data_IF_036465036926
#
_entry.id   IF_036465036926
#
_cell.length_a   1.000
_cell.length_b   1.000
_cell.length_c   1.000
_cell.angle_alpha   90.00
_cell.angle_beta   90.00
_cell.angle_gamma   90.00
#
_symmetry.space_group_name_H-M   'P 1'
#
loop_
_entity.id
_entity.type
_entity.pdbx_description
1 polymer ?
#
# COMPACT_ATOMS: atom_id res chain seq x y z
N UNK A 1 -19.71 -5.86 -15.06
CA UNK A 1 -19.32 -6.24 -13.04
C UNK A 1 -20.50 -4.54 -12.84
N UNK A 2 -21.09 -4.85 -11.85
CA UNK A 2 -22.07 -3.75 -11.01
C UNK A 2 -20.76 -2.80 -10.61
N UNK A 3 -21.36 -1.24 -10.63
CA UNK A 3 -20.38 -0.50 -10.37
C UNK A 3 -19.86 -0.50 -8.93
N UNK A 4 -20.85 -1.32 -7.90
CA UNK A 4 -20.51 -1.80 -6.45
C UNK A 4 -19.07 -2.60 -6.69
N UNK A 5 -18.89 -3.43 -7.74
CA UNK A 5 -17.32 -4.23 -7.38
C UNK A 5 -15.97 -3.42 -7.86
N UNK A 6 -16.18 -2.22 -8.38
CA UNK A 6 -15.11 -1.70 -8.95
C UNK A 6 -13.65 -1.63 -8.17
N UNK A 7 -12.79 -1.29 -8.14
CA UNK A 7 -11.86 -1.16 -7.18
C UNK A 7 -10.76 -0.10 -7.77
N UNK A 8 -10.58 0.99 -7.18
CA UNK A 8 -9.89 2.15 -7.93
C UNK A 8 -8.83 2.59 -6.68
N UNK A 9 -8.18 2.63 -7.02
CA UNK A 9 -6.62 2.80 -6.05
C UNK A 9 -5.84 3.82 -6.64
N UNK A 10 -5.74 5.51 -6.36
CA UNK A 10 -5.17 6.14 -6.58
C UNK A 10 -3.78 6.65 -5.48
N UNK A 11 -2.60 6.60 -6.60
CA UNK A 11 -1.66 6.86 -5.59
C UNK A 11 -1.01 8.73 -5.31
N UNK A 12 -1.23 8.15 -4.42
CA UNK A 12 -1.10 9.98 -3.56
C UNK A 12 0.13 10.58 -3.69
N UNK A 13 1.18 10.17 -2.97
CA UNK A 13 2.38 9.56 -2.71
C UNK A 13 3.06 8.59 -3.02
N UNK A 14 4.19 8.98 -4.03
CA UNK A 14 5.45 8.14 -4.54
C UNK A 14 6.76 8.94 -4.89
N UNK A 15 7.89 7.88 -4.56
CA UNK A 15 9.03 8.24 -5.07
C UNK A 15 9.03 9.17 -6.61
N UNK A 16 8.51 8.65 -7.50
CA UNK A 16 7.96 9.21 -8.94
C UNK A 16 6.65 10.32 -9.25
N UNK A 17 6.67 10.83 -9.57
CA UNK A 17 5.47 11.88 -10.45
C UNK A 17 5.25 10.87 -11.54
N UNK A 18 3.52 10.58 -11.84
CA UNK A 18 2.66 10.00 -13.11
C UNK A 18 2.20 11.32 -13.85
N UNK A 19 1.73 12.29 -12.43
CA UNK A 19 1.43 13.67 -13.51
C UNK A 19 2.53 14.71 -12.88
N UNK A 20 2.26 15.55 -13.94
CA UNK A 20 3.76 16.63 -13.68
C UNK A 20 2.56 17.63 -12.72
N UNK A 21 1.64 17.51 -12.18
CA UNK A 21 0.69 18.25 -11.20
C UNK A 21 0.87 17.52 -9.33
N UNK A 22 1.66 16.48 -9.97
CA UNK A 22 1.82 16.39 -8.88
C UNK A 22 2.85 15.94 -7.91
N UNK A 23 3.06 15.72 -6.70
CA UNK A 23 4.53 16.06 -6.03
C UNK A 23 5.20 14.80 -5.72
N UNK A 24 6.44 14.19 -6.00
CA UNK A 24 6.87 12.89 -5.70
C UNK A 24 7.52 13.43 -4.28
N UNK A 25 8.08 12.70 -3.46
CA UNK A 25 8.77 12.73 -2.82
C UNK A 25 8.77 11.14 -1.77
N UNK A 26 10.17 10.95 -1.15
CA UNK A 26 10.59 9.56 -0.57
C UNK A 26 9.38 9.04 -0.01
N UNK A 27 8.62 8.31 -0.08
CA UNK A 27 7.23 8.10 0.72
C UNK A 27 6.02 7.14 -0.28
N UNK A 28 5.31 6.57 0.56
CA UNK A 28 3.87 5.93 0.36
C UNK A 28 2.94 6.84 0.70
N UNK A 29 1.39 6.59 -0.16
CA UNK A 29 0.46 7.02 0.33
C UNK A 29 -0.90 6.65 -0.98
N UNK A 30 -1.44 5.55 -0.78
CA UNK A 30 -2.36 4.82 -1.59
C UNK A 30 -4.04 5.37 -1.28
N UNK A 31 -4.82 6.06 -1.60
CA UNK A 31 -6.19 6.45 -1.51
C UNK A 31 -6.72 5.00 -2.42
N UNK A 32 -7.81 4.59 -1.97
CA UNK A 32 -8.17 3.32 -2.62
C UNK A 32 -10.14 3.44 -1.98
N UNK A 33 -10.71 3.08 -3.12
CA UNK A 33 -12.31 3.16 -3.67
C UNK A 33 -12.33 1.79 -3.44
N UNK A 34 -13.08 0.78 -2.32
CA UNK A 34 -13.21 -0.79 -2.92
C UNK A 34 -14.66 -0.45 -2.28
N UNK A 35 -15.40 -1.32 -3.06
CA UNK A 35 -16.78 -2.05 -2.78
C UNK A 35 -17.56 -0.46 -1.95
N UNK A 36 -17.91 -0.19 -0.64
CA UNK A 36 -18.37 0.80 -0.34
C UNK A 36 -17.79 1.72 0.73
N UNK A 37 -16.27 1.28 0.52
CA UNK A 37 -15.30 1.76 1.32
C UNK A 37 -14.46 2.79 0.61
N UNK A 38 -13.94 4.07 1.33
CA UNK A 38 -12.78 4.99 0.69
C UNK A 38 -11.86 4.95 1.74
N UNK A 39 -10.64 4.38 1.55
CA UNK A 39 -9.57 4.53 2.92
C UNK A 39 -8.26 5.04 2.26
N UNK A 40 -7.62 5.25 3.19
CA UNK A 40 -5.99 5.25 2.83
C UNK A 40 -4.81 3.78 3.22
N UNK A 41 -4.37 3.69 2.32
CA UNK A 41 -3.19 3.01 3.08
C UNK A 41 -1.62 3.74 2.60
N UNK A 42 -1.10 4.19 4.37
CA UNK A 42 -0.01 4.91 4.81
C UNK A 42 -0.55 6.33 4.16
N UNK A 43 0.12 7.36 4.55
CA UNK A 43 0.29 8.42 4.61
C UNK A 43 1.26 9.52 3.79
N UNK A 44 2.27 8.88 3.30
CA UNK A 44 3.40 9.61 3.17
C UNK A 44 4.22 10.08 3.85
N UNK A 45 5.26 10.90 3.18
CA UNK A 45 6.66 11.71 4.39
C UNK A 45 6.27 12.63 5.25
N UNK A 46 5.62 13.80 4.93
CA UNK A 46 5.45 14.77 5.47
C UNK A 46 4.27 15.28 5.27
N UNK A 47 2.75 16.28 6.02
CA UNK A 47 1.66 16.51 5.71
C UNK A 47 1.51 17.83 4.95
N UNK A 48 2.90 18.55 3.94
CA UNK A 48 2.75 18.86 3.00
C UNK A 48 2.29 18.44 1.92
N UNK A 49 3.27 17.74 1.13
CA UNK A 49 3.21 16.50 0.03
C UNK A 49 1.91 16.40 0.03
N UNK A 50 1.67 15.34 0.95
CA UNK A 50 -0.15 14.65 1.27
C UNK A 50 -0.85 15.67 1.40
N UNK A 51 -1.01 16.80 1.89
CA UNK A 51 -1.96 17.47 1.75
C UNK A 51 -2.65 17.97 0.17
N UNK A 52 -1.19 18.77 -0.71
CA UNK A 52 -1.05 19.26 -1.69
C UNK A 52 -1.73 18.28 -2.80
N UNK A 53 -1.39 17.03 -2.55
CA UNK A 53 -1.08 15.91 -3.78
C UNK A 53 -3.46 15.54 -3.61
N UNK A 54 -4.03 15.00 -1.83
CA UNK A 54 -4.82 15.39 -1.98
C UNK A 54 -5.68 16.32 -2.34
N UNK A 55 -5.51 17.35 -2.33
CA UNK A 55 -6.38 18.34 -2.89
C UNK A 55 -6.21 18.70 -4.59
N UNK A 56 -4.86 17.97 -5.19
CA UNK A 56 -5.03 17.68 -6.85
C UNK A 56 -6.09 16.53 -7.08
N UNK A 57 -5.47 15.72 -6.32
CA UNK A 57 -6.83 14.71 -6.28
C UNK A 57 -8.40 14.57 -5.98
N UNK A 58 -8.70 15.90 -5.83
CA UNK A 58 -10.04 16.41 -5.49
C UNK A 58 -10.65 15.09 -4.43
N UNK A 59 -9.61 14.80 -3.17
CA UNK A 59 -9.90 13.61 -1.98
C UNK A 59 -10.41 14.55 -0.81
N UNK A 60 -11.46 14.59 -0.27
CA UNK A 60 -11.80 14.76 1.27
C UNK A 60 -11.53 14.16 1.89
N UNK A 61 -10.52 13.85 2.82
CA UNK A 61 -10.47 13.44 3.98
C UNK A 61 -12.14 13.13 4.70
N UNK A 62 -12.74 14.05 4.97
CA UNK A 62 -13.89 13.76 5.63
C UNK A 62 -14.35 12.64 5.15
N UNK A 63 -14.25 12.21 3.84
CA UNK A 63 -15.11 10.81 3.80
C UNK A 63 -14.45 9.60 3.38
N UNK A 64 -13.37 9.39 4.45
CA UNK A 64 -12.46 8.60 4.17
C UNK A 64 -13.42 7.98 5.88
N UNK A 65 -12.89 6.19 5.79
CA UNK A 65 -13.34 5.82 6.80
C UNK A 65 -12.64 5.43 7.64
N UNK A 66 -11.66 5.08 7.40
CA UNK A 66 -10.08 4.34 8.47
C UNK A 66 -9.04 4.83 7.26
N UNK A 67 -7.77 4.39 7.67
CA UNK A 67 -6.52 4.13 7.71
C UNK A 67 -5.97 2.92 7.86
N UNK A 68 -5.27 2.22 7.10
CA UNK A 68 -4.20 1.25 7.30
C UNK A 68 -2.90 1.57 7.83
N UNK A 69 -2.28 1.82 8.27
CA UNK A 69 -0.64 1.92 8.41
C UNK A 69 0.19 0.42 8.17
N UNK A 70 1.21 0.28 7.56
CA UNK A 70 1.90 -0.49 6.92
C UNK A 70 3.01 -1.16 7.88
N UNK A 71 3.73 -0.40 7.94
CA UNK A 71 4.52 0.46 9.01
C UNK A 71 4.87 1.47 9.11
N UNK A 72 5.48 1.64 10.70
CA UNK A 72 5.56 2.62 11.39
C UNK A 72 6.63 4.08 10.80
N UNK A 73 7.60 3.58 9.89
CA UNK A 73 8.44 4.61 9.27
C UNK A 73 7.74 6.05 9.09
N UNK A 74 8.24 6.92 8.62
CA UNK A 74 8.05 8.13 8.64
C UNK A 74 7.36 8.70 7.54
N UNK A 75 8.23 7.93 6.83
CA UNK A 75 7.40 8.04 4.87
C UNK A 75 6.63 7.38 4.61
N UNK A 76 5.77 6.67 6.25
CA UNK A 76 4.80 5.77 5.54
C UNK A 76 3.46 6.77 6.09
N UNK A 77 4.27 7.42 7.27
CA UNK A 77 3.24 8.09 9.10
C UNK A 77 3.13 9.61 8.54
N UNK A 78 3.95 9.90 7.58
CA UNK A 78 3.90 11.35 7.75
C UNK A 78 3.06 12.32 7.62
N UNK A 79 1.80 12.16 7.13
CA UNK A 79 0.33 12.82 6.88
C UNK A 79 -0.05 12.89 8.00
N UNK A 80 -0.25 11.99 9.01
CA UNK A 80 -1.00 11.58 10.67
C UNK A 80 -1.13 12.85 10.73
N UNK A 81 -0.65 13.86 10.93
CA UNK A 81 -1.06 15.21 11.95
C UNK A 81 -2.03 15.95 11.17
N UNK A 82 -1.78 16.10 9.42
CA UNK A 82 -3.00 16.72 8.81
C UNK A 82 -4.10 15.68 8.85
N UNK A 83 -3.92 14.70 9.35
CA UNK A 83 -5.65 13.32 8.97
C UNK A 83 -6.14 13.94 10.32
N UNK A 84 -5.37 13.76 11.52
CA UNK A 84 -6.12 14.68 12.95
C UNK A 84 -6.56 15.38 12.81
N UNK A 85 -5.90 16.98 12.18
CA UNK A 85 -6.46 18.15 11.63
C UNK A 85 -7.89 18.03 11.15
N UNK A 86 -8.22 17.28 10.13
CA UNK A 86 -9.28 17.20 9.22
C UNK A 86 -10.28 16.40 9.67
N UNK A 87 -9.94 15.37 10.18
CA UNK A 87 -10.80 14.03 10.73
C UNK A 87 -10.58 13.82 12.21
N UNK A 88 -10.42 14.34 13.17
CA UNK A 88 -10.48 14.04 14.22
C UNK A 88 -10.78 12.60 14.82
N UNK A 89 -10.39 11.59 15.36
CA UNK A 89 -11.20 10.25 15.86
C UNK A 89 -10.96 9.36 14.72
N UNK A 90 -10.67 9.61 13.40
CA UNK A 90 -10.13 8.63 12.48
C UNK A 90 -9.62 7.10 12.77
N UNK A 91 -10.30 6.40 13.11
CA UNK A 91 -9.99 5.01 13.22
C UNK A 91 -8.36 4.42 12.30
N UNK A 92 -7.09 4.46 13.08
CA UNK A 92 -6.11 4.17 12.48
C UNK A 92 -5.56 2.68 12.73
N UNK A 93 -5.31 1.76 11.37
CA UNK A 93 -5.17 0.60 12.24
C UNK A 93 -3.17 0.33 12.10
N UNK A 94 -2.38 -0.08 12.89
CA UNK A 94 -1.41 -0.49 13.10
C UNK A 94 -0.43 -1.74 13.02
N UNK A 95 0.33 -1.93 13.00
CA UNK A 95 0.93 -2.89 12.99
C UNK A 95 1.82 -3.11 14.47
N UNK A 96 1.56 -2.49 15.13
CA UNK A 96 2.76 -2.81 16.20
C UNK A 96 2.39 -1.32 17.13
N UNK A 97 2.84 -1.17 18.52
CA UNK A 97 2.38 -0.48 19.29
C UNK A 97 3.47 0.78 19.66
N UNK A 98 4.11 0.83 18.42
CA UNK A 98 5.51 1.98 18.84
C UNK A 98 5.11 3.29 18.08
N UNK A 99 3.94 3.24 17.77
CA UNK A 99 3.78 4.70 17.21
C UNK A 99 1.59 4.71 18.36
N UNK A 100 1.63 3.84 18.64
CA UNK A 100 0.02 3.71 19.15
C UNK A 100 0.08 5.46 20.51
N UNK A 101 0.94 5.46 21.19
CA UNK A 101 0.35 6.78 21.84
C UNK A 101 0.75 8.17 20.95
N UNK A 102 1.99 8.08 19.99
CA UNK A 102 1.54 9.55 19.50
C UNK A 102 0.46 9.63 18.54
N UNK A 103 -0.23 8.67 18.10
CA UNK A 103 -1.64 8.43 17.59
C UNK A 103 -2.10 9.14 17.97
N UNK A 104 -2.48 8.53 19.59
CA UNK A 104 -3.63 9.12 19.97
C UNK A 104 -4.16 10.35 21.02
N UNK A 105 -2.04 10.90 20.99
CA UNK A 105 -1.90 12.29 21.64
C UNK A 105 -2.34 13.45 20.66
N UNK A 106 -2.25 12.97 19.04
CA UNK A 106 -2.90 13.89 18.01
C UNK A 106 -4.28 13.69 17.86
N UNK A 107 -4.65 12.68 18.04
CA UNK A 107 -6.45 13.01 18.17
C UNK A 107 -6.85 12.30 17.47
N UNK A 108 -6.29 10.91 17.18
CA UNK A 108 -6.52 9.64 16.28
C UNK A 108 -6.82 8.63 17.21
N UNK A 109 -7.58 7.39 16.42
CA UNK A 109 -7.94 6.02 17.27
C UNK A 109 -7.03 5.03 16.58
N UNK A 110 -5.63 4.54 17.14
CA UNK A 110 -4.80 3.39 16.67
C UNK A 110 -5.77 2.21 17.24
N UNK A 111 -5.90 1.47 16.10
CA UNK A 111 -5.75 -0.47 16.57
C UNK A 111 -4.89 -0.86 16.28
N UNK A 112 -3.93 -1.47 17.13
CA UNK A 112 -2.77 -2.54 16.91
C UNK A 112 -3.51 -3.76 16.24
N UNK A 113 -3.20 -4.41 14.72
CA UNK A 113 -3.28 -5.57 14.81
C UNK A 113 -2.74 -6.52 15.05
N UNK A 114 -3.04 -7.79 15.64
CA UNK A 114 -2.20 -8.78 15.87
C UNK A 114 -2.55 -9.88 14.95
N UNK A 115 -3.15 -10.12 14.52
CA UNK A 115 -4.38 -11.32 13.71
C UNK A 115 -4.90 -11.13 12.07
N UNK A 116 -4.99 -11.78 11.53
CA UNK A 116 -5.48 -11.69 10.53
C UNK A 116 -7.24 -10.71 10.53
N UNK A 117 -6.94 -9.56 10.06
CA UNK A 117 -8.15 -8.45 10.27
C UNK A 117 -9.26 -8.87 9.60
N UNK A 118 -10.71 -9.08 9.86
CA UNK A 118 -11.61 -8.58 8.34
C UNK A 118 -12.22 -7.11 8.79
N UNK A 119 -11.66 -6.16 7.66
CA UNK A 119 -12.53 -4.61 7.77
C UNK A 119 -14.10 -5.17 7.26
N UNK A 120 -14.07 -5.47 6.53
CA UNK A 120 -14.75 -6.41 5.51
C UNK A 120 -15.30 -7.13 5.01
N UNK A 121 -16.27 -8.03 3.95
CA UNK A 121 -16.33 -9.06 3.45
C UNK A 121 -14.91 -9.06 2.58
N UNK A 122 -14.68 -7.61 2.06
CA UNK A 122 -13.83 -8.28 0.84
C UNK A 122 -12.19 -6.83 1.21
N UNK A 123 -12.14 -6.67 2.43
CA UNK A 123 -11.16 -6.33 2.61
C UNK A 123 -9.99 -6.52 4.25
N UNK A 124 -9.19 -6.95 4.09
CA UNK A 124 -8.61 -7.88 5.23
C UNK A 124 -7.30 -6.71 5.19
N UNK A 125 -7.07 -6.66 6.38
CA UNK A 125 -5.62 -6.41 7.02
C UNK A 125 -4.67 -7.80 7.63
N UNK A 126 -3.25 -8.09 6.83
CA UNK A 126 -2.67 -9.42 7.53
C UNK A 126 -2.16 -9.16 8.72
N UNK A 127 -2.29 -10.69 9.32
CA UNK A 127 -1.02 -10.73 10.09
C UNK A 127 0.43 -9.59 10.14
N UNK A 128 0.39 -8.45 11.33
CA UNK A 128 2.25 -8.32 10.91
C UNK A 128 3.13 -9.63 10.56
N UNK A 129 4.04 -9.26 9.78
CA UNK A 129 5.31 -9.99 9.90
C UNK A 129 6.56 -9.50 10.82
N UNK A 130 7.35 -10.15 11.60
CA UNK A 130 8.27 -10.28 11.43
C UNK A 130 9.62 -9.11 10.28
N UNK A 131 10.34 -8.24 10.40
CA UNK A 131 10.99 -7.58 10.06
C UNK A 131 12.08 -6.57 10.83
N UNK A 132 12.90 -5.82 10.37
CA UNK A 132 13.07 -4.16 10.95
C UNK A 132 12.04 -3.17 9.65
N UNK A 133 11.69 -2.49 10.14
CA UNK A 133 10.08 -2.73 11.29
C UNK A 133 9.66 -3.84 10.71
N UNK A 134 8.10 -4.40 12.05
CA UNK A 134 7.44 -5.02 12.03
C UNK A 134 6.24 -4.62 10.44
N UNK A 135 5.93 -5.33 9.92
CA UNK A 135 4.66 -4.74 8.62
C UNK A 135 3.79 -6.02 8.54
N UNK A 136 2.77 -5.16 8.16
CA UNK A 136 1.53 -5.42 7.82
C UNK A 136 0.93 -4.93 6.52
N UNK A 137 0.31 -6.02 5.70
CA UNK A 137 -0.30 -5.88 4.41
C UNK A 137 -2.02 -5.54 4.47
N UNK A 138 -2.17 -5.18 3.24
CA UNK A 138 -3.93 -4.95 2.92
C UNK A 138 -4.18 -5.85 1.72
N UNK A 139 -4.94 -6.84 2.27
CA UNK A 139 -6.01 -7.64 0.85
C UNK A 139 -7.03 -7.23 0.65
N UNK A 140 -7.52 -7.15 -0.87
CA UNK A 140 -8.75 -6.46 -0.98
C UNK A 140 -9.27 -7.88 -2.21
N UNK A 141 -10.23 -8.72 -1.72
CA UNK A 141 -10.05 -9.97 -2.91
C UNK A 141 -11.97 -10.17 -2.68
N UNK A 142 -12.42 -10.90 -4.01
CA UNK A 142 -13.41 -11.08 -4.13
C UNK A 142 -13.20 -12.74 -4.60
N UNK A 143 -14.32 -13.65 -5.35
CA UNK A 143 -14.13 -14.54 -5.42
C UNK A 143 -13.05 -14.97 -6.70
N UNK A 144 -12.97 -14.20 -7.41
CA UNK A 144 -12.72 -13.88 -8.78
C UNK A 144 -10.96 -13.15 -8.65
N UNK A 145 -10.60 -12.27 -8.08
CA UNK A 145 -9.38 -11.39 -7.94
C UNK A 145 -9.00 -11.57 -6.14
N UNK A 146 -7.95 -11.46 -6.00
CA UNK A 146 -6.88 -11.09 -4.73
C UNK A 146 -5.88 -9.63 -5.19
N UNK A 147 -6.16 -8.82 -4.53
CA UNK A 147 -4.99 -7.87 -4.70
C UNK A 147 -4.32 -7.46 -3.22
N UNK A 148 -3.05 -7.38 -3.27
CA UNK A 148 -2.04 -6.94 -2.20
C UNK A 148 -1.83 -5.91 -2.44
N UNK A 149 -1.62 -5.24 -1.17
CA UNK A 149 -1.31 -3.68 -0.82
C UNK A 149 0.08 -3.98 -0.06
N UNK A 150 1.56 -3.86 -0.41
CA UNK A 150 2.23 -3.40 0.43
C UNK A 150 2.91 -2.55 0.43
N UNK A 151 3.28 -2.21 1.82
CA UNK A 151 4.03 -0.74 2.11
C UNK A 151 5.40 -0.32 1.24
N UNK A 152 6.48 -1.08 2.37
CA UNK A 152 8.12 -1.44 1.84
C UNK A 152 8.35 -2.87 1.57
N UNK A 153 7.52 -3.96 2.29
CA UNK A 153 8.07 -5.35 2.28
C UNK A 153 8.79 -5.69 2.61
N UNK A 154 9.68 -4.80 4.12
CA UNK A 154 10.49 -5.53 4.93
C UNK A 154 10.76 -6.96 5.70
N UNK A 155 9.66 -7.49 5.36
CA UNK A 155 9.97 -9.16 5.64
C UNK A 155 10.10 -9.42 4.28
N UNK A 156 10.91 -8.99 3.02
CA UNK A 156 10.37 -9.61 1.94
C UNK A 156 9.32 -10.05 1.08
N UNK A 157 9.02 -9.35 -0.15
CA UNK A 157 7.48 -9.74 -1.02
C UNK A 157 7.27 -11.04 -0.58
N UNK A 158 8.46 -11.88 -1.09
CA UNK A 158 8.13 -12.97 -1.61
C UNK A 158 7.30 -14.02 -0.01
N UNK A 159 7.79 -13.13 1.03
CA UNK A 159 7.21 -14.06 2.22
C UNK A 159 5.94 -13.27 2.32
N UNK A 160 5.52 -12.09 2.36
CA UNK A 160 4.24 -11.58 2.44
C UNK A 160 3.56 -11.75 1.49
N UNK A 161 3.32 -12.44 0.68
CA UNK A 161 2.50 -13.37 -0.87
C UNK A 161 2.67 -14.56 -0.27
N UNK A 162 3.51 -15.06 0.38
CA UNK A 162 3.43 -16.41 1.01
C UNK A 162 2.37 -16.72 2.21
N UNK A 163 2.74 -15.82 3.13
CA UNK A 163 2.25 -15.53 3.91
C UNK A 163 0.13 -15.44 3.82
N UNK A 164 -0.03 -14.69 2.77
CA UNK A 164 -1.07 -14.13 2.48
C UNK A 164 -1.77 -15.10 1.66
N UNK A 165 -1.15 -16.11 0.59
CA UNK A 165 -1.41 -17.76 0.19
C UNK A 165 -1.91 -18.44 1.19
N UNK A 166 -1.05 -18.85 2.86
CA UNK A 166 -1.47 -19.23 3.61
C UNK A 166 -3.16 -19.33 4.29
N UNK A 167 -3.13 -17.79 4.60
CA UNK A 167 -4.08 -17.22 5.15
C UNK A 167 -5.32 -17.31 4.08
N UNK A 168 -5.14 -16.88 2.87
CA UNK A 168 -6.86 -17.12 1.98
C UNK A 168 -6.35 -18.02 1.33
N UNK A 169 -5.57 -19.38 1.33
CA UNK A 169 -5.78 -20.45 0.17
C UNK A 169 -6.19 -20.08 -1.03
N UNK A 170 -5.26 -18.61 -1.52
CA UNK A 170 -5.38 -18.27 -2.81
C UNK A 170 -4.39 -17.34 -2.94
N UNK A 171 -3.44 -17.21 -4.64
CA UNK A 171 -2.35 -16.36 -4.79
C UNK A 171 -3.06 -15.09 -5.05
N UNK A 172 -2.54 -13.77 -4.19
CA UNK A 172 -2.62 -12.34 -4.96
C UNK A 172 -1.93 -12.91 -6.34
N UNK A 173 -3.08 -12.35 -6.86
CA UNK A 173 -2.92 -11.80 -8.17
C UNK A 173 -2.44 -10.58 -8.88
N UNK A 174 -2.55 -9.49 -8.27
CA UNK A 174 -1.98 -8.35 -8.28
C UNK A 174 -1.05 -7.53 -6.63
N UNK A 175 -0.39 -7.42 -7.21
CA UNK A 175 0.74 -6.29 -6.11
C UNK A 175 0.82 -4.93 -6.90
N UNK A 176 0.72 -4.40 -5.22
CA UNK A 176 0.69 -2.79 -5.54
C UNK A 176 1.77 -2.43 -4.16
N UNK A 177 2.95 -1.75 -4.48
CA UNK A 177 3.31 -1.33 -3.27
C UNK A 177 4.82 -0.89 -3.03
N UNK A 178 6.15 -1.01 -2.76
CA UNK A 178 7.02 -1.03 -2.49
C UNK A 178 7.71 -2.35 -2.27
N UNK A 179 8.71 -2.56 -2.99
CA UNK A 179 9.03 -4.23 -2.95
C UNK A 179 10.12 -4.23 -2.01
N UNK A 180 11.10 -3.00 -1.78
CA UNK A 180 12.14 -3.18 -0.89
C UNK A 180 13.62 -3.22 -1.66
N UNK A 181 13.74 -3.49 -2.82
CA UNK A 181 14.34 -4.13 -3.74
C UNK A 181 15.44 -2.87 -4.64
N UNK A 182 15.27 -1.33 -3.95
CA UNK A 182 16.23 -0.50 -4.64
C UNK A 182 17.80 -0.48 -4.57
N UNK A 183 18.08 -1.18 -3.63
CA UNK A 183 19.78 -1.33 -3.14
C UNK A 183 19.87 -2.84 -3.45
N UNK A 184 19.78 -3.67 -4.01
CA UNK A 184 19.74 -5.60 -4.48
C UNK A 184 20.29 -5.48 -6.11
N UNK A 185 20.76 -6.06 -6.40
CA UNK A 185 21.76 -6.98 -7.61
C UNK A 185 20.11 -7.23 -8.12
N UNK A 186 21.01 -7.16 -9.59
CA UNK A 186 19.81 -7.30 -10.82
C UNK A 186 19.53 -9.08 -10.51
N UNK A 187 20.42 -9.87 -10.20
CA UNK A 187 20.14 -11.15 -10.11
C UNK A 187 19.62 -11.31 -8.85
N UNK A 188 18.83 -11.07 -8.04
CA UNK A 188 18.49 -10.87 -7.15
C UNK A 188 17.19 -10.27 -7.48
N UNK A 189 16.67 -9.25 -7.87
CA UNK A 189 15.41 -8.69 -8.59
C UNK A 189 14.93 -9.66 -9.53
N UNK A 190 15.94 -10.55 -10.08
CA UNK A 190 15.50 -11.49 -10.78
C UNK A 190 14.68 -13.06 -10.45
N UNK A 191 15.42 -12.98 -9.51
CA UNK A 191 15.19 -14.16 -8.54
C UNK A 191 13.52 -14.06 -8.17
N UNK A 192 13.83 -12.67 -7.58
CA UNK A 192 12.32 -12.54 -6.69
C UNK A 192 10.67 -12.44 -7.59
N UNK A 193 11.12 -11.94 -8.45
CA UNK A 193 10.06 -11.44 -9.91
C UNK A 193 9.69 -13.03 -10.36
N UNK A 194 10.81 -13.72 -10.70
CA UNK A 194 10.40 -15.13 -11.05
C UNK A 194 9.88 -15.90 -9.97
N UNK A 195 10.31 -15.40 -8.65
CA UNK A 195 9.68 -16.51 -7.32
C UNK A 195 8.04 -16.21 -7.24
N UNK A 196 7.87 -14.70 -7.46
CA UNK A 196 6.55 -14.22 -7.37
C UNK A 196 5.56 -14.48 -8.52
N UNK A 197 6.04 -14.65 -9.90
CA UNK A 197 5.35 -15.23 -10.68
C UNK A 197 4.69 -17.15 -10.50
N UNK A 198 5.86 -17.92 -10.42
CA UNK A 198 5.73 -18.99 -9.59
C UNK A 198 4.31 -19.39 -8.64
N UNK A 199 4.45 -18.27 -7.86
CA UNK A 199 3.16 -18.43 -6.82
C UNK A 199 1.92 -17.93 -7.49
N UNK A 200 1.94 -17.44 -8.89
CA UNK A 200 0.92 -16.93 -9.17
C UNK A 200 0.81 -15.68 -9.75
N UNK A 201 1.42 -14.62 -9.26
CA UNK A 201 1.68 -13.05 -9.51
C UNK A 201 1.06 -12.94 -11.27
N UNK A 202 0.44 -12.39 -11.06
CA UNK A 202 0.04 -11.76 -12.91
C UNK A 202 0.27 -10.31 -12.71
N UNK A 203 0.47 -9.42 -12.01
CA UNK A 203 0.81 -8.57 -12.22
C UNK A 203 1.37 -7.57 -11.16
N UNK A 204 2.55 -7.16 -11.10
CA UNK A 204 2.79 -6.25 -10.50
C UNK A 204 3.07 -4.86 -10.65
N UNK A 205 2.83 -3.51 -9.33
CA UNK A 205 2.74 -2.18 -9.86
C UNK A 205 3.69 -2.03 -8.64
N UNK A 206 5.61 -1.96 -9.27
CA UNK A 206 6.56 -1.65 -8.36
C UNK A 206 6.94 -0.20 -8.05
N UNK A 207 6.26 0.27 -7.38
CA UNK A 207 6.28 1.65 -6.92
C UNK A 207 7.28 1.92 -5.42
N UNK A 208 7.63 3.25 -4.64
CA UNK A 208 8.59 3.27 -3.79
C UNK A 208 9.62 2.93 -3.68
N UNK A 209 9.80 1.86 -2.90
CA UNK A 209 11.51 1.34 -2.54
C UNK A 209 11.45 0.16 -3.41
N UNK A 210 10.59 0.11 -3.97
CA UNK A 210 11.28 -0.71 -5.47
C UNK A 210 12.13 -0.66 -6.32
N UNK A 211 12.86 0.55 -6.59
CA UNK A 211 13.52 1.20 -7.12
C UNK A 211 13.72 0.81 -8.72
N UNK A 212 14.28 1.88 -9.30
CA UNK A 212 14.03 2.00 -10.87
C UNK A 212 14.36 0.66 -11.68
N UNK A 213 16.02 0.20 -11.01
CA UNK A 213 16.19 -0.72 -11.65
C UNK A 213 14.93 -2.09 -11.47
N UNK A 214 14.60 -2.28 -10.55
CA UNK A 214 13.14 -3.01 -10.70
C UNK A 214 12.52 -3.17 -11.61
N UNK A 215 11.96 -1.78 -11.27
CA UNK A 215 10.71 -1.47 -12.60
C UNK A 215 11.10 -1.48 -13.85
N UNK A 216 12.85 -1.26 -14.57
CA UNK A 216 13.00 -1.64 -15.25
C UNK A 216 13.18 -2.70 -15.77
N UNK A 217 13.54 -4.28 -14.98
CA UNK A 217 13.89 -5.23 -15.47
C UNK A 217 12.68 -5.51 -15.64
N UNK A 218 11.74 -5.92 -14.68
CA UNK A 218 10.13 -5.85 -14.31
C UNK A 218 9.85 -5.58 -16.01
N UNK A 219 9.89 -4.32 -16.51
CA UNK A 219 9.20 -3.78 -17.42
C UNK A 219 9.62 -4.15 -19.25
N UNK A 220 10.58 -4.72 -19.00
CA UNK A 220 11.99 -5.04 -19.71
C UNK A 220 11.68 -6.70 -20.23
N UNK A 221 11.59 -8.06 -19.01
CA UNK A 221 11.88 -8.94 -19.49
C UNK A 221 10.16 -9.15 -18.93
N UNK A 222 9.40 -8.72 -18.50
CA UNK A 222 7.94 -8.86 -18.36
C UNK A 222 6.94 -8.40 -18.22
N UNK A 223 7.33 -7.47 -19.54
CA UNK A 223 5.71 -6.34 -19.62
C UNK A 223 4.47 -6.27 -19.56
N UNK A 224 4.06 -7.99 -19.68
CA UNK A 224 2.84 -8.43 -19.58
C UNK A 224 2.79 -8.03 -17.87
N UNK A 225 3.40 -8.48 -17.41
CA UNK A 225 3.33 -8.38 -15.45
C UNK A 225 3.72 -6.93 -15.11
N UNK A 226 4.60 -6.06 -16.02
CA UNK A 226 4.65 -4.68 -15.39
C UNK A 226 3.68 -3.44 -15.37
N UNK A 227 3.32 -3.43 -14.25
CA UNK A 227 2.22 -2.43 -14.45
C UNK A 227 3.05 -1.02 -13.39
N UNK A 228 2.75 -0.01 -14.44
CA UNK A 228 3.31 1.57 -14.20
C UNK A 228 2.96 2.03 -12.85
N UNK A 229 3.62 3.31 -12.24
CA UNK A 229 3.13 3.61 -11.12
C UNK A 229 3.96 5.05 -11.09
N UNK A 230 3.26 5.74 -10.00
CA UNK A 230 4.01 7.42 -9.68
C UNK A 230 2.54 8.14 -9.11
N UNK A 231 2.99 9.14 -8.09
CA UNK A 231 1.90 9.89 -7.80
C UNK A 231 0.99 10.83 -8.98
N UNK A 232 -0.19 10.50 -8.46
CA UNK A 232 -1.49 11.11 -9.68
C UNK A 232 -1.70 9.79 -10.23
N UNK A 233 -0.90 8.51 -10.69
CA UNK A 233 -1.85 7.61 -11.55
C UNK A 233 -2.68 7.00 -10.66
N UNK A 234 -3.88 6.39 -11.35
CA UNK A 234 -4.91 6.12 -10.76
C UNK A 234 -4.61 4.64 -11.73
N UNK A 235 -5.33 3.27 -10.74
CA UNK A 235 -5.36 1.93 -11.01
C UNK A 235 -6.91 1.44 -10.92
N UNK A 236 -7.37 1.05 -11.93
CA UNK A 236 -8.93 0.72 -12.11
C UNK A 236 -8.80 -0.85 -12.40
N UNK A 237 -9.58 -1.76 -11.36
CA UNK A 237 -9.13 -3.13 -11.25
C UNK A 237 -10.91 -3.74 -10.92
#
# INVERSE_FOLDING_TARGET
LRDEDKIKIFIIVDNTSYRNDFESAWGLSLYVEAYKHSFLFDTGPDPGVFRRNLERADIDLRSIDFVVISHCHKDHTGGLEYIAEKRPGLQIYIPDESRRHYIQEIGLRPSVIKDLTKISENIFITKPLEGPPIEQSLVIKNDDKMILLAGCSHPGITNIVREAVYMFRKSPEIIIGGLHLFNVSTERVKEIVEELISIGVKKIFPIHCSGEKTREYIKTNYPEIYGDGGAGMIIEL
#
